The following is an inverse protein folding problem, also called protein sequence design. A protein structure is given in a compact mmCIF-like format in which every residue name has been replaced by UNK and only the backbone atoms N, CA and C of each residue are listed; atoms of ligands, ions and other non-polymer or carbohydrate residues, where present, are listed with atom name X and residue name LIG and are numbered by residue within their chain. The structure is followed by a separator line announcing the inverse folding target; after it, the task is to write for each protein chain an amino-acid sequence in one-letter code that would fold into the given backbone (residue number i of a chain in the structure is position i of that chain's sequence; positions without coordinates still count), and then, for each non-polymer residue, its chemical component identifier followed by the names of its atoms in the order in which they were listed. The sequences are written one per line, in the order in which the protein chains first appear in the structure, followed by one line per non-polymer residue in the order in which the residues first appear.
data_IF_731784851723
#
_entry.id   IF_731784851723
#
_cell.length_a   1.000
_cell.length_b   1.000
_cell.length_c   1.000
_cell.angle_alpha   90.00
_cell.angle_beta   90.00
_cell.angle_gamma   90.00
#
_symmetry.space_group_name_H-M   'P 1'
#
loop_
_entity.id
_entity.type
_entity.pdbx_description
1 polymer ?
#
# COMPACT_ATOMS: atom_id res chain seq x y z
N UNK A 1 15.19 23.08 27.57
CA UNK A 1 15.27 22.86 29.22
C UNK A 1 13.89 21.66 28.68
N UNK A 2 14.15 20.18 28.91
CA UNK A 2 13.46 19.44 28.55
C UNK A 2 12.89 19.05 30.13
N UNK A 3 11.42 18.92 30.10
CA UNK A 3 10.89 18.56 31.54
C UNK A 3 11.05 16.85 31.25
N UNK A 4 11.84 16.29 32.10
CA UNK A 4 11.96 14.67 32.42
C UNK A 4 11.09 14.49 33.66
N UNK A 5 9.82 13.80 33.06
CA UNK A 5 9.07 12.99 34.10
C UNK A 5 9.78 11.68 34.13
N UNK A 6 10.21 11.50 35.31
CA UNK A 6 10.72 10.05 35.12
C UNK A 6 9.61 9.40 36.20
N UNK A 7 9.42 8.02 35.35
CA UNK A 7 8.51 7.27 35.85
C UNK A 7 9.29 6.18 35.96
N UNK A 8 9.08 5.33 37.44
CA UNK A 8 10.53 4.52 38.42
C UNK A 8 9.86 2.54 37.44
N UNK A 9 9.22 2.59 35.94
CA UNK A 9 9.51 1.31 35.33
C UNK A 9 10.27 1.46 34.33
N UNK A 10 10.95 1.14 34.21
CA UNK A 10 12.32 1.55 32.93
C UNK A 10 11.99 0.41 31.41
N UNK A 11 11.03 0.52 31.34
CA UNK A 11 10.41 0.11 29.72
C UNK A 11 9.68 1.27 29.22
N UNK A 12 10.48 1.90 28.90
CA UNK A 12 10.47 3.05 27.68
C UNK A 12 10.13 2.51 26.53
N UNK A 13 8.74 1.60 26.83
CA UNK A 13 8.50 1.53 25.09
C UNK A 13 8.47 2.38 23.85
N UNK A 14 9.94 2.30 23.47
CA UNK A 14 9.59 3.17 21.76
C UNK A 14 8.39 2.72 21.21
N UNK A 15 7.29 3.46 20.74
CA UNK A 15 6.51 3.36 19.65
C UNK A 15 6.66 2.62 18.59
N UNK A 16 8.56 2.61 18.31
CA UNK A 16 9.53 2.31 17.21
C UNK A 16 9.74 0.66 17.60
N UNK A 17 9.87 0.19 18.62
CA UNK A 17 9.82 -0.89 19.25
C UNK A 17 8.85 -1.79 19.00
N UNK A 18 7.76 -0.80 19.59
CA UNK A 18 6.44 -1.97 19.35
C UNK A 18 5.87 -1.85 17.82
N UNK A 19 6.63 -0.98 17.54
CA UNK A 19 6.53 -1.49 15.67
C UNK A 19 7.56 -2.26 15.36
N UNK A 20 8.48 -2.59 15.72
CA UNK A 20 9.36 -3.62 14.79
C UNK A 20 9.15 -5.10 15.60
N UNK A 21 8.44 -5.38 16.96
CA UNK A 21 8.07 -6.46 17.59
C UNK A 21 6.40 -6.78 17.04
N UNK A 22 5.78 -5.48 16.47
CA UNK A 22 4.58 -6.22 15.79
C UNK A 22 5.00 -6.76 14.50
N UNK A 23 5.82 -5.35 13.47
CA UNK A 23 6.86 -6.11 12.22
C UNK A 23 7.57 -7.43 12.24
N UNK A 24 7.60 -8.00 13.59
CA UNK A 24 8.48 -9.03 13.49
C UNK A 24 7.64 -10.33 13.83
N UNK A 25 6.40 -9.96 14.48
CA UNK A 25 5.53 -10.97 14.96
C UNK A 25 4.50 -11.15 13.67
N UNK A 26 3.85 -9.69 13.06
CA UNK A 26 2.73 -10.30 11.68
C UNK A 26 3.55 -10.15 10.17
N UNK A 27 5.16 -10.14 10.43
CA UNK A 27 5.58 -9.90 9.30
C UNK A 27 6.42 -11.41 8.77
N UNK A 28 6.31 -12.22 9.48
CA UNK A 28 7.23 -13.44 9.12
C UNK A 28 7.95 -13.40 8.02
N UNK A 29 9.46 -13.39 8.71
CA UNK A 29 10.79 -13.48 7.75
C UNK A 29 10.83 -12.65 6.84
N UNK A 30 9.77 -11.86 5.97
CA UNK A 30 10.20 -11.46 4.87
C UNK A 30 9.72 -9.78 4.81
N UNK A 31 11.32 -8.89 5.19
CA UNK A 31 10.69 -8.14 5.57
C UNK A 31 10.18 -6.55 4.20
N UNK A 32 10.16 -7.63 2.71
CA UNK A 32 10.24 -6.55 2.23
C UNK A 32 9.34 -6.39 1.83
N UNK A 33 7.88 -7.51 1.55
CA UNK A 33 6.56 -7.24 1.59
C UNK A 33 5.14 -7.55 2.21
N UNK A 34 6.04 -8.52 3.56
CA UNK A 34 4.42 -8.48 4.16
C UNK A 34 4.60 -7.44 5.56
N UNK A 35 5.41 -6.88 5.39
CA UNK A 35 5.77 -6.00 6.71
C UNK A 35 5.88 -4.52 6.12
N UNK A 36 6.07 -4.18 5.43
CA UNK A 36 5.26 -2.59 4.32
C UNK A 36 3.63 -3.03 4.14
N UNK A 37 2.79 -3.95 3.61
CA UNK A 37 1.52 -4.59 3.86
C UNK A 37 0.86 -3.81 5.60
N UNK A 38 1.92 -4.50 6.19
CA UNK A 38 1.00 -4.39 8.04
C UNK A 38 1.30 -3.17 8.52
N UNK A 39 2.34 -2.29 8.01
CA UNK A 39 2.86 -0.95 8.66
C UNK A 39 1.45 -0.05 7.80
N UNK A 40 0.91 -0.10 6.26
CA UNK A 40 0.19 0.66 5.61
C UNK A 40 -1.12 0.59 6.16
N UNK A 41 -1.32 -1.05 6.59
CA UNK A 41 -2.84 -1.49 6.93
C UNK A 41 -3.30 -1.11 8.00
N UNK A 42 -2.28 -1.03 9.21
CA UNK A 42 -2.08 -0.25 10.42
C UNK A 42 -2.58 1.29 9.92
N UNK A 43 -1.87 2.12 9.83
CA UNK A 43 -1.93 3.36 9.46
C UNK A 43 -3.25 4.07 8.65
N UNK A 44 -3.86 2.73 7.72
CA UNK A 44 -4.96 3.29 7.12
C UNK A 44 -6.01 3.16 8.74
N UNK A 45 -6.24 1.68 9.13
CA UNK A 45 -7.07 1.48 9.65
C UNK A 45 -7.32 2.37 11.03
N UNK A 46 -5.92 2.67 12.12
CA UNK A 46 -5.94 3.83 12.70
C UNK A 46 -6.55 5.15 12.60
N UNK A 47 -6.27 5.85 11.53
CA UNK A 47 -6.93 6.78 10.72
C UNK A 47 -8.36 6.57 10.76
N UNK A 48 -8.71 5.90 9.95
CA UNK A 48 -10.34 5.46 10.19
C UNK A 48 -10.90 5.43 11.34
N UNK A 49 -10.89 4.60 11.98
CA UNK A 49 -11.12 4.80 13.78
C UNK A 49 -10.89 5.71 14.58
N UNK A 50 -9.77 6.74 14.39
CA UNK A 50 -9.67 7.90 14.96
C UNK A 50 -10.87 8.84 14.64
N UNK A 51 -11.20 8.54 13.09
CA UNK A 51 -12.29 9.54 12.86
C UNK A 51 -14.06 9.17 13.14
N UNK A 52 -14.13 7.87 12.78
CA UNK A 52 -14.82 7.41 13.39
C UNK A 52 -15.11 7.69 14.97
N UNK A 53 -14.53 6.71 15.65
CA UNK A 53 -14.01 6.69 17.21
C UNK A 53 -14.92 8.50 17.37
N UNK A 54 -14.30 9.65 16.92
CA UNK A 54 -14.47 11.21 17.51
C UNK A 54 -15.79 11.39 17.07
N UNK A 55 -16.08 10.93 15.89
CA UNK A 55 -17.89 10.61 15.34
C UNK A 55 -18.74 10.49 16.47
N UNK A 56 -18.70 9.10 16.66
CA UNK A 56 -19.20 8.27 17.84
C UNK A 56 -19.89 8.80 18.83
N UNK A 57 -18.37 9.41 19.47
CA UNK A 57 -18.11 10.09 20.72
C UNK A 57 -19.27 11.43 20.65
N UNK A 58 -19.19 12.05 19.51
CA UNK A 58 -19.74 13.17 19.42
C UNK A 58 -21.22 13.16 19.52
N UNK A 59 -21.44 12.09 19.00
CA UNK A 59 -23.30 11.91 18.88
C UNK A 59 -23.66 11.10 20.65
N UNK A 60 -22.44 10.09 21.01
CA UNK A 60 -23.19 9.28 21.99
C UNK A 60 -22.74 9.83 23.06
N UNK A 61 -21.86 10.93 23.17
CA UNK A 61 -21.91 11.63 24.45
C UNK A 61 -23.44 12.72 24.50
N UNK A 62 -24.26 12.89 23.29
CA UNK A 62 -25.82 13.88 23.87
C UNK A 62 -26.30 12.81 24.18
N UNK A 63 -26.35 11.36 23.50
CA UNK A 63 -27.37 10.43 23.69
C UNK A 63 -27.59 9.85 24.92
N UNK A 64 -26.44 9.48 25.48
CA UNK A 64 -26.18 7.88 26.53
C UNK A 64 -25.63 9.04 27.68
N UNK A 65 -24.59 10.04 28.08
CA UNK A 65 -23.97 10.85 29.05
C UNK A 65 -22.82 10.17 28.77
N UNK A 66 -22.44 9.10 28.34
CA UNK A 66 -20.91 8.05 28.30
C UNK A 66 -20.63 8.51 26.63
N UNK A 67 -19.67 9.34 26.76
CA UNK A 67 -18.60 9.57 25.06
C UNK A 67 -17.69 7.97 25.16
N UNK A 68 -17.60 7.16 26.08
CA UNK A 68 -16.56 6.37 25.94
C UNK A 68 -16.89 5.05 25.25
N UNK A 69 -18.41 4.52 25.67
CA UNK A 69 -18.54 2.88 24.93
C UNK A 69 -19.04 3.57 23.41
N UNK A 70 -19.81 4.44 22.81
CA UNK A 70 -19.57 4.84 21.67
C UNK A 70 -18.53 5.21 20.99
N UNK A 71 -17.68 5.59 21.10
CA UNK A 71 -15.64 6.01 20.66
C UNK A 71 -15.58 4.33 20.49
N UNK A 72 -15.73 3.90 21.37
CA UNK A 72 -15.17 2.01 21.62
C UNK A 72 -15.60 1.16 19.62
N UNK A 73 -16.70 1.44 20.69
CA UNK A 73 -17.72 0.69 19.10
C UNK A 73 -17.73 1.26 18.04
N UNK A 74 -17.43 2.19 17.63
CA UNK A 74 -17.06 3.26 16.35
C UNK A 74 -15.69 3.22 15.60
N UNK A 75 -14.69 3.11 16.95
CA UNK A 75 -13.36 2.84 16.25
C UNK A 75 -12.96 1.79 16.49
N UNK A 76 -13.55 0.81 16.78
CA UNK A 76 -13.19 -0.73 16.38
C UNK A 76 -13.85 -0.71 14.94
N UNK A 77 -15.24 -0.91 14.52
CA UNK A 77 -15.69 -0.68 13.26
C UNK A 77 -15.15 0.56 12.38
N UNK A 78 -14.56 1.63 12.75
CA UNK A 78 -13.84 2.36 11.70
C UNK A 78 -12.39 1.67 11.23
N UNK A 79 -11.81 1.08 12.56
CA UNK A 79 -10.82 0.18 12.13
C UNK A 79 -10.80 -0.76 10.91
N UNK A 80 -11.72 -1.90 11.07
CA UNK A 80 -12.40 -2.74 10.36
C UNK A 80 -12.79 -1.98 9.05
N UNK A 81 -13.19 -1.13 9.23
CA UNK A 81 -13.33 -0.59 7.73
C UNK A 81 -12.26 0.01 6.97
N UNK A 82 -11.76 0.72 7.43
CA UNK A 82 -10.58 1.53 6.94
C UNK A 82 -9.58 0.06 6.95
N UNK A 83 -9.72 -0.89 7.35
CA UNK A 83 -8.30 -2.20 7.16
C UNK A 83 -9.01 -2.81 5.64
N UNK A 84 -10.70 -3.21 6.11
CA UNK A 84 -10.81 -3.81 4.70
C UNK A 84 -10.64 -2.79 3.62
N UNK A 85 -11.08 -2.06 3.70
CA UNK A 85 -10.82 -1.14 2.29
C UNK A 85 -9.53 -0.90 1.92
N UNK A 86 -8.11 -0.84 3.14
CA UNK A 86 -7.19 -0.48 2.30
C UNK A 86 -6.97 -1.82 1.37
N UNK A 87 -7.49 -3.45 2.05
CA UNK A 87 -7.21 -4.80 1.79
C UNK A 87 -8.18 -4.50 -0.18
N UNK A 88 -9.04 -4.36 -0.08
CA UNK A 88 -9.78 -4.04 -1.57
C UNK A 88 -9.17 -3.09 -2.30
N UNK A 89 -8.65 -2.44 -2.02
CA UNK A 89 -8.00 -1.04 -3.16
C UNK A 89 -6.35 -2.07 -3.65
N UNK A 90 -5.82 -2.36 -2.18
CA UNK A 90 -4.43 -3.08 -2.61
C UNK A 90 -4.25 -4.45 -3.70
N UNK A 91 -5.91 -5.13 -3.60
CA UNK A 91 -6.01 -6.40 -4.62
C UNK A 91 -6.46 -5.80 -5.91
N UNK A 92 -7.57 -4.87 -5.88
CA UNK A 92 -7.90 -4.53 -7.13
C UNK A 92 -6.27 -3.88 -8.11
N UNK A 93 -5.79 -3.34 -7.08
CA UNK A 93 -4.50 -2.42 -7.62
C UNK A 93 -3.60 -3.98 -8.35
N UNK A 94 -3.26 -4.55 -7.64
CA UNK A 94 -2.64 -5.81 -7.43
C UNK A 94 -2.74 -6.92 -8.70
N UNK A 95 -3.95 -6.92 -8.99
CA UNK A 95 -4.75 -7.70 -10.06
C UNK A 95 -4.67 -6.86 -11.64
N UNK A 96 -4.95 -5.63 -11.38
CA UNK A 96 -4.37 -4.68 -12.46
C UNK A 96 -2.88 -4.21 -13.10
N UNK A 97 -1.81 -4.69 -12.15
CA UNK A 97 -0.87 -4.50 -12.43
C UNK A 97 -0.69 -5.86 -12.79
N UNK A 98 -1.12 -7.04 -12.59
CA UNK A 98 -0.66 -8.93 -12.68
C UNK A 98 -1.39 -8.37 -14.26
N UNK A 99 -2.45 -8.11 -14.73
CA UNK A 99 -2.94 -7.88 -16.31
C UNK A 99 -1.92 -7.42 -17.06
N UNK A 100 -1.20 -5.89 -16.45
CA UNK A 100 0.03 -5.11 -17.04
C UNK A 100 1.13 -5.57 -17.15
N UNK A 101 1.70 -6.07 -16.53
CA UNK A 101 3.10 -7.00 -16.22
C UNK A 101 3.02 -8.07 -15.58
N UNK A 102 2.40 -9.16 -16.32
CA UNK A 102 2.19 -10.58 -15.99
C UNK A 102 3.74 -10.97 -15.48
N UNK A 103 4.95 -11.31 -16.19
CA UNK A 103 5.75 -11.59 -16.11
C UNK A 103 6.45 -11.36 -14.32
N UNK A 104 6.62 -9.70 -14.53
CA UNK A 104 7.26 -9.02 -13.53
C UNK A 104 6.72 -9.57 -11.93
N UNK A 105 5.41 -9.77 -11.99
CA UNK A 105 4.67 -10.25 -10.99
C UNK A 105 4.91 -11.51 -10.70
N UNK A 106 5.18 -12.46 -11.79
CA UNK A 106 5.33 -14.12 -11.24
C UNK A 106 6.87 -14.13 -11.04
N UNK A 107 7.73 -13.11 -11.34
CA UNK A 107 9.08 -13.41 -11.03
C UNK A 107 9.24 -12.77 -9.11
N UNK A 108 8.04 -11.52 -9.14
CA UNK A 108 8.14 -11.43 -7.52
C UNK A 108 7.45 -12.59 -6.43
N UNK A 109 6.35 -13.16 -7.35
CA UNK A 109 5.43 -13.90 -6.54
C UNK A 109 6.49 -15.49 -6.44
N UNK A 110 7.23 -15.92 -7.38
CA UNK A 110 8.37 -17.24 -6.94
C UNK A 110 9.29 -16.50 -5.92
N UNK A 111 9.49 -15.64 -6.20
CA UNK A 111 10.90 -15.04 -5.18
C UNK A 111 9.92 -15.31 -3.78
N UNK A 112 9.21 -14.65 -3.30
CA UNK A 112 8.38 -14.84 -2.15
C UNK A 112 7.85 -15.81 -1.97
N UNK A 113 7.55 -16.66 -2.61
CA UNK A 113 6.40 -18.08 -2.80
C UNK A 113 7.56 -19.39 -3.16
N UNK A 114 8.62 -19.51 -2.87
CA UNK A 114 9.52 -20.35 -3.76
C UNK A 114 9.15 -21.87 -3.61
N UNK A 115 8.08 -21.98 -2.56
CA UNK A 115 7.00 -23.42 -2.56
C UNK A 115 6.16 -23.76 -3.86
N UNK A 116 5.62 -22.38 -4.71
CA UNK A 116 4.62 -22.79 -5.28
C UNK A 116 5.21 -22.64 -6.44
N UNK A 117 6.58 -22.40 -6.92
CA UNK A 117 7.41 -22.83 -8.36
C UNK A 117 6.28 -21.91 -9.04
N UNK A 118 5.93 -20.87 -9.11
CA UNK A 118 5.17 -19.96 -10.27
C UNK A 118 6.02 -19.50 -11.35
N UNK A 119 7.19 -19.47 -11.29
CA UNK A 119 8.12 -19.74 -12.67
C UNK A 119 7.81 -20.86 -13.81
N UNK A 120 7.15 -21.89 -13.37
CA UNK A 120 6.85 -22.73 -13.86
C UNK A 120 4.99 -22.77 -14.49
N UNK A 121 4.60 -21.92 -13.97
CA UNK A 121 3.07 -21.55 -14.46
C UNK A 121 3.53 -20.60 -15.99
N UNK A 122 2.39 -21.52 -17.13
CA UNK A 122 1.87 -20.75 -18.47
C UNK A 122 1.73 -19.12 -18.03
N UNK A 123 1.77 -18.37 -18.96
CA UNK A 123 1.33 -16.74 -19.05
C UNK A 123 -0.38 -17.30 -19.53
N UNK A 124 -1.08 -18.25 -19.90
CA UNK A 124 -2.24 -17.88 -19.41
C UNK A 124 -2.65 -18.93 -18.06
N UNK A 125 -1.76 -19.39 -17.22
CA UNK A 125 -2.81 -19.21 -15.78
C UNK A 125 -2.01 -18.06 -14.78
N UNK A 126 -1.19 -17.06 -15.31
CA UNK A 126 -0.45 -16.37 -14.78
C UNK A 126 -1.82 -14.88 -15.05
N UNK A 127 -2.85 -14.82 -14.37
CA UNK A 127 -4.21 -14.30 -14.82
C UNK A 127 -4.85 -13.61 -13.48
N UNK A 128 -5.59 -12.49 -13.73
CA UNK A 128 -6.26 -11.95 -12.60
C UNK A 128 -7.40 -13.03 -12.49
N UNK A 129 -8.35 -13.50 -13.65
CA UNK A 129 -9.13 -14.42 -12.99
C UNK A 129 -8.78 -15.77 -12.56
N UNK A 130 -7.44 -16.49 -12.84
CA UNK A 130 -7.11 -17.15 -11.92
C UNK A 130 -6.59 -17.19 -10.53
N UNK A 131 -6.12 -16.25 -10.36
CA UNK A 131 -5.79 -15.51 -8.57
C UNK A 131 -6.77 -14.76 -7.97
N UNK A 132 -7.76 -14.50 -8.69
CA UNK A 132 -9.22 -13.91 -7.95
C UNK A 132 -10.10 -15.02 -7.88
N UNK A 133 -10.13 -16.21 -8.31
CA UNK A 133 -10.62 -17.61 -7.33
C UNK A 133 -10.25 -18.15 -6.01
N UNK A 134 -9.43 -17.61 -5.47
CA UNK A 134 -8.93 -18.07 -3.89
C UNK A 134 -8.82 -16.67 -2.99
N UNK A 135 -8.81 -16.73 -2.12
CA UNK A 135 -8.39 -15.82 -0.90
C UNK A 135 -6.71 -15.82 -0.99
N UNK A 136 -5.98 -16.92 -0.60
CA UNK A 136 -5.06 -17.40 -0.69
C UNK A 136 -4.04 -16.77 -1.72
N UNK A 137 -4.33 -17.10 -2.60
CA UNK A 137 -3.87 -16.69 -4.37
C UNK A 137 -3.92 -15.11 -4.27
N UNK A 138 -4.83 -14.51 -4.23
CA UNK A 138 -5.14 -13.21 -3.72
C UNK A 138 -4.21 -12.49 -3.03
N UNK A 139 -3.73 -13.08 -1.87
CA UNK A 139 -2.84 -12.76 -0.48
C UNK A 139 -1.68 -12.77 -1.09
N UNK A 140 -1.00 -13.74 -1.76
CA UNK A 140 -0.07 -14.03 -2.02
C UNK A 140 0.29 -12.74 -3.32
N UNK A 141 -0.40 -13.09 -4.26
CA UNK A 141 -0.32 -11.88 -5.31
C UNK A 141 -0.17 -9.73 -4.82
N UNK A 142 -1.21 -9.92 -3.85
CA UNK A 142 -0.85 -8.63 -2.66
C UNK A 142 0.01 -8.41 -2.08
N UNK A 143 0.53 -9.56 -1.56
CA UNK A 143 2.55 -9.51 -1.19
C UNK A 143 3.11 -9.27 -2.51
N UNK A 144 3.29 -10.06 -3.62
CA UNK A 144 4.25 -10.03 -4.43
C UNK A 144 4.31 -8.66 -5.40
N UNK A 145 2.59 -8.16 -5.32
CA UNK A 145 2.59 -6.70 -5.73
C UNK A 145 3.49 -5.58 -5.16
N UNK A 146 2.97 -5.52 -3.52
CA UNK A 146 3.86 -4.87 -2.86
C UNK A 146 5.24 -4.61 -3.03
N UNK A 147 6.17 -6.00 -2.84
CA UNK A 147 7.27 -6.51 -3.35
C UNK A 147 7.98 -5.38 -5.08
N UNK A 148 6.68 -5.72 -5.48
CA UNK A 148 7.13 -5.37 -6.98
C UNK A 148 6.68 -3.86 -7.37
N UNK A 149 6.35 -3.24 -5.95
CA UNK A 149 5.82 -1.51 -6.43
C UNK A 149 7.29 -0.70 -6.87
N UNK A 150 8.40 -0.80 -6.07
CA UNK A 150 10.15 -0.56 -6.33
C UNK A 150 9.92 -0.72 -7.74
N UNK A 151 10.06 -1.34 -8.29
CA UNK A 151 10.11 -2.17 -10.24
C UNK A 151 9.21 -1.43 -10.68
N UNK A 152 7.86 -1.69 -10.39
CA UNK A 152 6.24 -0.89 -11.29
C UNK A 152 7.05 0.16 -11.50
N UNK A 153 6.97 1.15 -10.15
CA UNK A 153 7.59 2.38 -10.50
C UNK A 153 8.70 2.79 -11.53
N UNK A 154 9.53 2.14 -11.48
CA UNK A 154 10.71 2.85 -12.42
C UNK A 154 10.23 2.25 -13.59
N UNK A 155 9.82 1.29 -13.97
CA UNK A 155 8.70 1.46 -15.22
C UNK A 155 7.95 2.33 -15.56
N UNK A 156 7.45 2.64 -14.65
CA UNK A 156 6.53 4.10 -15.28
C UNK A 156 7.05 5.58 -15.03
N UNK A 157 8.32 5.78 -14.28
CA UNK A 157 8.76 6.64 -14.46
C UNK A 157 9.97 6.79 -15.99
N UNK A 158 10.41 5.57 -16.53
CA UNK A 158 10.91 5.53 -17.18
C UNK A 158 9.95 6.10 -18.55
N UNK A 159 9.03 5.31 -18.45
CA UNK A 159 7.88 5.28 -19.49
C UNK A 159 6.86 7.62 -19.60
N UNK A 160 7.51 7.98 -18.17
CA UNK A 160 7.12 9.11 -18.26
C UNK A 160 7.86 9.94 -19.31
N UNK A 161 9.60 10.04 -18.74
CA UNK A 161 10.32 10.24 -19.06
C UNK A 161 10.15 10.55 -21.03
N UNK A 162 10.03 8.81 -21.49
CA UNK A 162 9.73 9.47 -22.85
C UNK A 162 8.85 10.07 -23.64
N UNK A 163 8.06 10.00 -22.58
CA UNK A 163 6.76 11.27 -23.10
C UNK A 163 6.87 12.17 -23.18
N UNK A 164 7.51 12.64 -21.97
CA UNK A 164 8.17 13.99 -21.78
C UNK A 164 9.17 14.38 -22.82
N UNK A 165 10.79 13.33 -23.14
CA UNK A 165 11.23 13.82 -23.99
C UNK A 165 10.70 14.29 -25.58
N UNK A 166 9.80 13.26 -25.86
CA UNK A 166 8.89 13.32 -27.11
C UNK A 166 8.23 14.81 -27.05
N UNK A 167 7.66 15.15 -26.08
CA UNK A 167 6.65 16.08 -26.12
C UNK A 167 7.56 17.28 -26.35
N UNK A 168 8.90 17.49 -25.60
CA UNK A 168 9.77 18.34 -25.86
C UNK A 168 10.42 19.15 -27.14
N UNK A 169 10.53 17.44 -27.68
CA UNK A 169 11.36 17.48 -29.13
C UNK A 169 10.01 18.21 -30.05
N UNK A 170 8.84 17.94 -30.26
CA UNK A 170 7.77 18.21 -30.63
C UNK A 170 8.08 20.36 -30.25
N UNK A 171 7.68 20.35 -29.22
CA UNK A 171 7.92 22.06 -28.84
C UNK A 171 8.85 22.67 -29.38
N UNK A 172 10.25 22.10 -29.47
CA UNK A 172 11.38 22.25 -29.79
C UNK A 172 11.41 22.53 -31.49
N UNK A 173 10.40 21.59 -31.72
CA UNK A 173 10.66 22.21 -33.57
C UNK A 173 9.40 23.09 -33.85
N UNK A 174 8.25 23.09 -33.37
CA UNK A 174 7.84 24.33 -33.65
C UNK A 174 8.29 25.61 -33.42
N UNK A 175 9.10 25.75 -32.31
CA UNK A 175 10.17 27.33 -31.86
C UNK A 175 10.67 27.00 -32.91
N UNK A 176 11.45 26.12 -33.89
CA UNK A 176 12.10 26.22 -35.16
C UNK A 176 11.55 26.60 -35.90
N UNK A 177 10.17 26.14 -35.71
CA UNK A 177 9.99 26.54 -37.32
C UNK A 177 9.54 28.15 -37.30
N UNK A 178 8.75 28.53 -36.15
CA UNK A 178 9.04 30.08 -35.87
C UNK A 178 9.79 30.99 -36.24
N UNK A 179 11.15 30.65 -35.55
CA UNK A 179 12.06 31.14 -36.08
C UNK A 179 12.30 31.42 -37.07
N UNK A 180 12.44 30.43 -37.95
CA UNK A 180 12.41 30.22 -39.46
C UNK A 180 11.51 31.19 -40.05
N UNK A 181 10.75 31.28 -40.00
CA UNK A 181 9.48 32.03 -40.63
C UNK A 181 9.63 33.25 -40.58
N UNK A 182 10.67 33.72 -38.90
CA UNK A 182 10.64 35.62 -38.45
C UNK A 182 11.66 35.80 -39.22
N UNK A 183 12.30 35.35 -39.27
CA UNK A 183 13.90 35.67 -40.16
C UNK A 183 13.71 35.84 -42.07
N UNK A 184 12.90 35.39 -42.49
CA UNK A 184 12.23 35.28 -43.38
C UNK A 184 11.43 36.88 -43.81
#
# INVERSE_FOLDING_TARGET
MALRVRNEDGTSYSFTDIGRDFLRVGGGYSLQGAGHYTVRIMLSGTMSSICMGLCGAAIGGTLTGSAALPFLICACGGFVFGAWGYYRTSLRESLIVLERYPRLLQLHLDANFPQKNFLSWRQDQVRAAEFSTSWTLQSMLMVAWLTAQPAVNKVFEEREQQLVDEARSEILLEAKEQALISES
#
